data_IF_289886601914
#
_entry.id   IF_289886601914
#
_cell.length_a   1.000
_cell.length_b   1.000
_cell.length_c   1.000
_cell.angle_alpha   90.00
_cell.angle_beta   90.00
_cell.angle_gamma   90.00
#
_symmetry.space_group_name_H-M   'P 1'
#
loop_
_entity.id
_entity.type
_entity.pdbx_description
1 polymer ?
#
# COMPACT_ATOMS: atom_id res chain seq x y z
N UNK A 1 13.41 -41.33 31.97
CA UNK A 1 13.04 -41.00 30.52
C UNK A 1 14.14 -40.22 30.49
N UNK A 2 14.51 -40.50 28.83
CA UNK A 2 15.73 -39.69 28.34
C UNK A 2 15.55 -38.20 27.76
N UNK A 3 16.96 -37.36 27.90
CA UNK A 3 16.40 -35.94 27.10
C UNK A 3 15.94 -36.69 25.55
N UNK A 4 14.44 -35.62 25.31
CA UNK A 4 13.92 -35.30 24.34
C UNK A 4 15.12 -34.49 22.71
N UNK A 5 14.55 -34.94 21.92
CA UNK A 5 15.30 -34.76 20.99
C UNK A 5 14.27 -33.82 19.58
N UNK A 6 14.76 -32.49 19.61
CA UNK A 6 13.92 -31.31 18.84
C UNK A 6 15.04 -30.51 17.99
N UNK A 7 14.43 -30.54 16.83
CA UNK A 7 15.50 -29.77 16.03
C UNK A 7 14.02 -28.23 15.57
N UNK A 8 12.94 -28.52 15.63
CA UNK A 8 11.80 -27.07 15.37
C UNK A 8 11.02 -26.96 16.98
N UNK A 9 10.30 -25.84 16.91
CA UNK A 9 9.77 -25.72 18.26
C UNK A 9 8.43 -26.34 18.06
N UNK A 10 7.78 -27.22 17.02
CA UNK A 10 6.85 -28.20 17.12
C UNK A 10 6.88 -29.08 17.50
N UNK A 11 8.16 -29.49 17.72
CA UNK A 11 8.78 -30.88 18.18
C UNK A 11 8.92 -30.70 19.89
N UNK A 12 9.43 -29.80 20.38
CA UNK A 12 9.49 -29.27 22.01
C UNK A 12 8.05 -29.92 22.59
N UNK A 13 8.28 -31.15 23.00
CA UNK A 13 7.35 -31.53 24.61
C UNK A 13 6.90 -30.79 25.55
N UNK A 14 5.91 -30.45 25.74
CA UNK A 14 5.65 -29.11 26.55
C UNK A 14 5.07 -29.89 28.29
N UNK A 15 5.05 -31.63 28.11
CA UNK A 15 4.83 -32.06 29.64
C UNK A 15 6.68 -32.79 29.83
N UNK A 16 7.71 -32.40 29.33
CA UNK A 16 8.77 -32.10 29.67
C UNK A 16 9.69 -31.08 30.55
N UNK A 17 10.35 -30.94 31.70
CA UNK A 17 11.06 -32.44 31.75
C UNK A 17 9.73 -32.31 32.93
N UNK A 18 9.97 -34.41 32.79
CA UNK A 18 8.58 -34.71 33.73
C UNK A 18 9.17 -34.77 35.39
N UNK A 19 7.72 -34.33 36.51
CA UNK A 19 8.07 -35.34 37.64
C UNK A 19 9.03 -36.07 37.69
N UNK A 20 10.60 -36.42 38.33
CA UNK A 20 11.07 -37.59 38.26
C UNK A 20 11.99 -37.88 37.60
N UNK A 21 12.66 -36.99 36.65
CA UNK A 21 13.34 -36.69 35.88
C UNK A 21 14.42 -35.92 36.48
N UNK A 22 15.84 -36.84 36.14
CA UNK A 22 17.56 -36.00 37.27
C UNK A 22 17.96 -34.84 36.94
N UNK A 23 17.87 -34.33 38.03
CA UNK A 23 17.91 -32.66 37.85
C UNK A 23 19.17 -32.48 37.53
N UNK A 24 19.99 -33.24 36.72
CA UNK A 24 21.39 -33.10 35.77
C UNK A 24 20.79 -32.80 34.23
N UNK A 25 19.37 -33.29 33.93
CA UNK A 25 18.43 -33.32 32.17
C UNK A 25 18.05 -32.36 32.22
N UNK A 26 17.81 -31.82 33.50
CA UNK A 26 17.32 -30.34 33.21
C UNK A 26 17.75 -28.75 32.85
N UNK A 27 18.61 -28.99 33.14
CA UNK A 27 19.88 -27.96 31.96
C UNK A 27 20.40 -28.54 30.85
N UNK A 28 19.88 -30.17 30.39
CA UNK A 28 19.89 -30.32 28.60
C UNK A 28 18.73 -29.94 27.98
N UNK A 29 17.58 -29.77 28.53
CA UNK A 29 16.60 -29.55 28.21
C UNK A 29 16.02 -27.61 28.14
N UNK A 30 16.77 -27.23 29.02
CA UNK A 30 17.01 -25.66 28.40
C UNK A 30 18.41 -25.51 27.63
N UNK A 31 19.28 -26.83 27.27
CA UNK A 31 19.94 -26.12 26.42
C UNK A 31 19.50 -26.64 24.57
N UNK A 32 18.80 -27.45 24.47
CA UNK A 32 17.88 -27.98 23.77
C UNK A 32 16.85 -26.50 23.30
N UNK A 33 16.12 -26.36 24.51
CA UNK A 33 15.27 -24.94 23.56
C UNK A 33 15.90 -24.24 23.36
N UNK A 34 17.46 -23.40 23.86
CA UNK A 34 18.06 -22.31 23.57
C UNK A 34 18.45 -22.88 21.85
N UNK A 35 18.96 -23.76 21.50
CA UNK A 35 19.44 -24.38 20.26
C UNK A 35 17.87 -24.38 19.41
N UNK A 36 17.38 -25.03 19.73
CA UNK A 36 15.82 -24.64 19.16
C UNK A 36 15.51 -23.61 18.37
N UNK A 37 15.23 -22.48 19.52
CA UNK A 37 15.40 -20.89 19.27
C UNK A 37 16.20 -20.50 18.39
N UNK A 38 17.81 -20.63 18.58
CA UNK A 38 18.38 -20.30 17.76
C UNK A 38 18.70 -20.39 16.49
N UNK A 39 18.45 -21.52 16.20
CA UNK A 39 18.30 -22.53 14.45
C UNK A 39 16.70 -21.95 14.05
N UNK A 40 15.65 -21.66 15.05
CA UNK A 40 14.85 -21.27 14.11
C UNK A 40 14.51 -19.87 13.49
N UNK A 41 15.04 -19.18 14.60
CA UNK A 41 14.84 -17.58 14.59
C UNK A 41 16.69 -16.79 14.15
N UNK A 42 17.32 -17.81 13.05
CA UNK A 42 18.63 -17.56 13.13
C UNK A 42 19.17 -16.26 12.40
N UNK A 43 17.36 -15.69 11.59
CA UNK A 43 18.22 -14.49 11.55
C UNK A 43 17.59 -12.96 12.55
N UNK A 44 17.59 -13.78 13.71
CA UNK A 44 17.15 -12.40 14.72
C UNK A 44 18.70 -12.50 15.91
N UNK A 45 19.83 -12.38 14.83
CA UNK A 45 21.45 -11.77 15.60
C UNK A 45 21.63 -11.11 16.15
N UNK A 46 20.73 -10.10 15.65
CA UNK A 46 21.00 -8.63 16.70
C UNK A 46 20.91 -8.20 18.07
N UNK A 47 21.38 -7.18 18.50
CA UNK A 47 21.32 -6.51 19.69
C UNK A 47 20.18 -6.05 19.96
N UNK A 48 19.20 -5.29 18.85
CA UNK A 48 18.15 -4.56 18.60
C UNK A 48 16.91 -5.45 18.69
N UNK A 49 15.79 -5.10 20.02
CA UNK A 49 14.94 -5.77 19.79
C UNK A 49 13.73 -6.06 18.72
N UNK A 50 13.07 -7.31 18.27
CA UNK A 50 12.31 -7.30 17.40
C UNK A 50 11.08 -6.34 18.56
N UNK A 51 10.66 -5.37 17.78
CA UNK A 51 9.36 -4.37 18.31
C UNK A 51 8.00 -4.31 17.43
N UNK A 52 8.31 -5.31 16.88
CA UNK A 52 6.75 -5.72 16.17
C UNK A 52 5.88 -6.53 16.76
N UNK A 53 4.89 -5.62 17.00
CA UNK A 53 3.61 -6.14 17.89
C UNK A 53 3.28 -7.71 17.18
N UNK A 54 2.52 -8.40 17.66
CA UNK A 54 1.92 -9.54 17.64
C UNK A 54 0.49 -8.78 16.66
N UNK A 55 -0.04 -8.63 16.33
CA UNK A 55 -0.93 -7.94 15.69
C UNK A 55 -0.21 -7.65 13.84
N UNK A 56 1.55 -6.97 13.82
CA UNK A 56 1.76 -6.37 12.88
C UNK A 56 2.31 -7.49 12.73
N UNK A 57 3.22 -8.47 13.51
CA UNK A 57 3.19 -10.16 12.43
C UNK A 57 2.21 -10.92 12.41
N UNK A 58 1.03 -10.84 12.88
CA UNK A 58 0.20 -11.45 11.70
C UNK A 58 -0.48 -11.03 10.43
N UNK A 59 -0.03 -9.43 10.22
CA UNK A 59 -0.45 -9.28 9.16
C UNK A 59 0.43 -9.50 7.78
N UNK A 60 1.67 -10.34 8.64
CA UNK A 60 2.68 -10.98 7.14
C UNK A 60 1.95 -12.50 7.66
N UNK A 61 1.02 -12.88 8.18
CA UNK A 61 0.59 -14.64 7.81
C UNK A 61 0.01 -14.88 6.27
N UNK A 62 0.25 -15.74 5.54
CA UNK A 62 -0.14 -15.89 4.32
C UNK A 62 0.21 -14.86 3.29
N UNK A 63 1.44 -13.89 3.40
CA UNK A 63 2.16 -13.17 2.57
C UNK A 63 3.18 -13.55 1.74
N UNK A 64 3.39 -14.35 0.61
CA UNK A 64 4.10 -15.03 0.14
C UNK A 64 5.13 -14.73 -0.22
N UNK A 65 5.13 -12.94 -0.56
CA UNK A 65 6.24 -12.15 -0.55
C UNK A 65 5.85 -11.08 -0.25
N UNK A 66 6.86 -9.76 0.69
CA UNK A 66 6.78 -8.65 1.08
C UNK A 66 7.32 -7.49 -0.12
N UNK A 67 6.21 -6.99 -0.97
CA UNK A 67 6.55 -5.71 -1.13
C UNK A 67 8.05 -5.19 -1.00
N UNK A 68 9.11 -4.97 -1.50
CA UNK A 68 9.73 -3.88 -1.21
C UNK A 68 10.16 -2.80 -2.07
N UNK A 69 10.58 -1.87 -1.75
CA UNK A 69 10.65 -0.23 -2.45
C UNK A 69 11.34 -0.07 -3.48
N UNK A 70 12.55 -1.40 -3.55
CA UNK A 70 14.03 -1.28 -4.05
C UNK A 70 13.82 -2.15 -5.64
N UNK A 71 12.70 -2.81 -5.60
CA UNK A 71 12.45 -3.77 -7.11
C UNK A 71 11.12 -3.68 -7.68
N UNK A 72 10.93 -4.18 -8.92
CA UNK A 72 9.56 -3.49 -9.91
C UNK A 72 8.77 -4.47 -9.03
N UNK A 73 7.26 -3.92 -8.78
CA UNK A 73 6.21 -5.15 -8.55
C UNK A 73 5.53 -5.19 -9.67
N UNK A 74 5.58 -6.78 -9.84
CA UNK A 74 4.33 -7.35 -10.68
C UNK A 74 2.93 -7.69 -9.57
N UNK A 75 2.04 -7.27 -10.31
CA UNK A 75 0.51 -7.79 -9.95
C UNK A 75 0.06 -8.33 -10.47
N UNK A 76 -0.51 -9.55 -10.33
CA UNK A 76 -1.29 -10.60 -11.30
C UNK A 76 -2.96 -10.86 -10.79
N UNK A 77 -3.10 -9.71 -10.16
CA UNK A 77 -4.46 -9.38 -9.81
C UNK A 77 -4.53 -8.18 -9.96
N UNK A 78 -5.70 -7.47 -10.25
CA UNK A 78 -6.78 -6.00 -10.43
C UNK A 78 -6.72 -5.48 -8.61
N UNK A 79 -5.49 -4.17 -8.82
CA UNK A 79 -5.09 -2.71 -8.02
C UNK A 79 -6.61 -2.18 -8.20
N UNK A 80 -7.32 -2.30 -7.19
CA UNK A 80 -8.47 -1.44 -7.16
C UNK A 80 -8.56 0.03 -6.13
N UNK A 81 -8.15 1.19 -6.76
CA UNK A 81 -8.29 2.41 -5.98
C UNK A 81 -9.57 2.90 -5.95
N UNK A 82 -10.57 3.10 -4.65
CA UNK A 82 -11.46 3.84 -4.45
C UNK A 82 -11.40 5.26 -5.12
N UNK A 83 -11.65 5.28 -6.23
CA UNK A 83 -11.86 7.02 -6.38
C UNK A 83 -12.11 8.17 -5.73
N UNK A 84 -11.68 9.13 -5.16
CA UNK A 84 -11.82 10.33 -4.53
C UNK A 84 -12.95 10.93 -4.94
N UNK A 85 -14.12 11.09 -4.62
CA UNK A 85 -14.83 11.96 -4.90
C UNK A 85 -15.08 13.45 -4.80
N UNK A 86 -14.66 14.38 -5.64
CA UNK A 86 -14.70 16.09 -5.34
C UNK A 86 -15.79 16.64 -5.84
N UNK A 87 -16.33 17.85 -5.43
CA UNK A 87 -16.68 18.76 -6.18
C UNK A 87 -16.42 20.55 -6.08
N UNK A 88 -15.13 20.89 -5.36
CA UNK A 88 -14.51 21.93 -5.52
C UNK A 88 -13.51 22.05 -6.52
N UNK A 89 -12.96 21.04 -6.99
CA UNK A 89 -11.86 21.28 -8.60
C UNK A 89 -10.86 20.93 -8.02
N UNK A 90 -10.32 21.02 -6.63
CA UNK A 90 -9.44 20.36 -6.10
C UNK A 90 -8.87 19.12 -5.70
N UNK A 91 -8.29 18.78 -6.94
CA UNK A 91 -7.77 17.32 -6.39
C UNK A 91 -6.27 17.04 -5.64
N UNK A 92 -6.41 15.98 -4.51
CA UNK A 92 -5.37 16.02 -3.62
C UNK A 92 -5.03 14.43 -3.97
N UNK A 93 -3.56 14.33 -4.20
CA UNK A 93 -3.22 13.53 -4.92
C UNK A 93 -2.30 12.47 -3.93
N UNK A 94 -1.91 12.78 -2.65
CA UNK A 94 -1.54 12.22 -1.37
C UNK A 94 -3.43 11.10 -1.00
N UNK A 95 -4.59 11.85 -1.85
CA UNK A 95 -5.48 10.59 -0.97
C UNK A 95 -6.02 9.46 -2.40
N UNK A 96 -5.96 10.23 -3.23
CA UNK A 96 -5.58 8.76 -4.52
C UNK A 96 -5.09 9.32 -5.38
N UNK A 97 -5.08 8.30 -6.72
CA UNK A 97 -5.00 7.99 -8.10
C UNK A 97 -5.53 8.58 -8.72
N UNK A 98 -6.91 8.08 -8.56
CA UNK A 98 -8.37 8.30 -9.12
C UNK A 98 -9.68 9.09 -9.03
N UNK A 99 -9.88 9.78 -9.64
CA UNK A 99 -11.28 10.81 -9.12
C UNK A 99 -12.06 10.95 -9.97
N UNK A 100 -13.67 11.52 -9.65
CA UNK A 100 -14.60 11.51 -9.90
C UNK A 100 -14.87 13.11 -9.45
N UNK A 101 -14.69 14.13 -10.35
CA UNK A 101 -15.51 15.14 -10.22
C UNK A 101 -16.57 15.71 -11.01
N UNK A 102 -16.74 16.33 -9.51
CA UNK A 102 -18.70 17.25 -10.27
C UNK A 102 -18.78 18.06 -10.14
N UNK A 103 -18.14 19.33 -10.59
CA UNK A 103 -18.39 20.56 -10.63
C UNK A 103 -19.83 21.30 -10.28
N UNK A 104 -19.84 21.74 -9.30
CA UNK A 104 -21.74 22.66 -9.02
C UNK A 104 -21.63 23.90 -9.92
N UNK A 105 -20.63 24.37 -10.10
CA UNK A 105 -20.71 25.71 -11.16
C UNK A 105 -19.38 26.03 -11.80
N UNK A 106 -18.86 26.96 -12.28
CA UNK A 106 -17.37 27.02 -13.23
C UNK A 106 -16.81 27.52 -12.30
N UNK A 107 -15.69 26.60 -12.48
CA UNK A 107 -14.45 26.15 -11.31
C UNK A 107 -13.29 25.91 -11.71
N UNK A 108 -12.23 25.84 -11.19
CA UNK A 108 -10.69 25.77 -11.41
C UNK A 108 -10.06 24.06 -11.51
N UNK A 109 -9.79 23.69 -12.23
CA UNK A 109 -9.13 22.37 -11.84
C UNK A 109 -7.58 22.37 -11.28
N UNK A 110 -7.39 22.20 -9.99
CA UNK A 110 -6.40 22.32 -9.43
C UNK A 110 -5.59 21.06 -8.97
N UNK A 111 -4.51 20.94 -8.57
CA UNK A 111 -4.08 19.48 -8.01
C UNK A 111 -3.11 20.30 -6.65
N UNK A 112 -3.31 19.31 -5.37
CA UNK A 112 -2.26 19.90 -4.62
C UNK A 112 -1.77 18.15 -4.33
N UNK A 113 -0.67 18.25 -3.29
CA UNK A 113 0.76 17.44 -3.00
C UNK A 113 1.03 16.41 -3.87
N UNK A 114 1.02 17.29 -5.12
CA UNK A 114 1.71 16.66 -6.64
C UNK A 114 3.38 16.19 -6.16
N UNK A 115 3.45 14.82 -6.52
CA UNK A 115 5.38 14.06 -6.68
C UNK A 115 5.24 13.60 -8.20
N UNK A 116 6.61 13.31 -8.41
CA UNK A 116 6.95 13.10 -9.43
C UNK A 116 6.54 11.78 -10.04
N UNK A 117 6.21 11.27 -10.99
CA UNK A 117 5.32 9.66 -11.51
C UNK A 117 4.45 9.66 -10.83
N UNK A 118 3.43 10.79 -10.27
CA UNK A 118 1.97 10.19 -9.81
C UNK A 118 1.02 10.67 -11.67
N UNK A 119 0.35 9.36 -11.50
CA UNK A 119 -0.55 9.38 -12.44
C UNK A 119 -1.76 8.55 -12.11
N UNK A 120 -2.59 9.06 -13.27
CA UNK A 120 -4.23 8.24 -13.01
C UNK A 120 -4.87 9.20 -13.66
N UNK A 121 -6.60 8.68 -13.47
CA UNK A 121 -7.51 9.53 -14.35
C UNK A 121 -8.72 9.92 -13.65
N UNK A 122 -8.94 10.82 -14.16
CA UNK A 122 -10.52 11.55 -13.53
C UNK A 122 -11.42 11.31 -14.19
N UNK A 123 -12.50 10.92 -13.45
CA UNK A 123 -14.46 11.20 -14.30
C UNK A 123 -14.66 11.55 -13.70
N UNK A 124 -14.78 13.52 -15.09
CA UNK A 124 -15.08 14.59 -14.65
C UNK A 124 -16.78 14.24 -15.19
N UNK A 125 -17.56 14.65 -14.81
CA UNK A 125 -19.20 15.21 -15.20
C UNK A 125 -19.64 16.44 -14.98
N UNK A 126 -19.49 17.03 -15.86
CA UNK A 126 -19.97 18.63 -16.07
C UNK A 126 -21.45 18.34 -16.32
N UNK A 127 -22.19 18.89 -15.44
CA UNK A 127 -23.76 18.14 -15.76
C UNK A 127 -24.21 19.64 -16.14
N UNK A 128 -23.78 20.53 -16.58
CA UNK A 128 -24.32 22.04 -17.34
C UNK A 128 -23.75 22.71 -17.93
N UNK A 129 -22.25 21.96 -18.37
CA UNK A 129 -21.91 22.83 -19.72
C UNK A 129 -21.07 23.95 -18.57
N UNK A 130 -20.33 23.52 -17.41
CA UNK A 130 -19.42 24.76 -16.72
C UNK A 130 -18.41 24.82 -16.87
N UNK A 131 -17.76 26.07 -17.39
CA UNK A 131 -16.15 26.43 -17.79
C UNK A 131 -15.47 26.24 -16.61
N UNK A 132 -14.53 24.95 -17.02
CA UNK A 132 -13.57 24.39 -16.20
C UNK A 132 -12.34 25.12 -16.20
N UNK A 133 -11.38 26.47 -15.66
CA UNK A 133 -10.47 26.78 -16.15
C UNK A 133 -9.34 25.46 -15.23
N UNK A 134 -8.11 25.36 -15.69
CA UNK A 134 -7.09 24.96 -15.26
C UNK A 134 -6.17 25.71 -14.27
N UNK A 135 -5.90 25.44 -13.22
CA UNK A 135 -4.68 25.75 -12.18
C UNK A 135 -3.40 25.99 -13.35
N UNK A 136 -2.48 27.13 -12.27
CA UNK A 136 -1.24 27.43 -13.22
C UNK A 136 0.16 26.31 -13.24
N UNK A 137 -0.33 25.48 -12.97
CA UNK A 137 0.73 24.57 -12.53
C UNK A 137 0.18 22.63 -13.89
N UNK A 138 -1.12 23.34 -13.96
CA UNK A 138 -1.73 22.51 -14.68
C UNK A 138 -1.73 22.71 -16.53
N UNK A 139 -0.87 21.52 -16.97
CA UNK A 139 -0.59 21.82 -18.84
C UNK A 139 -1.40 20.82 -19.58
N UNK A 140 -2.05 21.71 -19.92
CA UNK A 140 -3.43 21.33 -21.05
C UNK A 140 -2.72 20.49 -22.69
N UNK A 141 -2.91 19.69 -23.28
CA UNK A 141 -2.95 19.58 -25.01
C UNK A 141 -3.70 20.41 -25.83
N UNK A 142 -3.88 20.50 -27.13
CA UNK A 142 -4.59 21.34 -27.91
C UNK A 142 -6.39 20.55 -27.75
N UNK A 143 -6.04 19.19 -27.48
CA UNK A 143 -7.54 18.39 -27.37
C UNK A 143 -8.37 18.68 -26.28
N UNK A 144 -7.80 19.39 -25.09
CA UNK A 144 -8.82 20.22 -23.73
C UNK A 144 -9.78 20.67 -24.15
N UNK A 145 -11.07 20.32 -24.15
CA UNK A 145 -12.08 21.07 -24.32
C UNK A 145 -13.52 19.96 -23.61
N UNK A 146 -13.71 20.74 -22.35
CA UNK A 146 -14.44 20.19 -21.31
C UNK A 146 -16.10 20.76 -21.43
N UNK A 147 -16.12 22.24 -22.28
CA UNK A 147 -17.11 23.07 -22.28
C UNK A 147 -18.55 22.66 -22.59
N UNK A 148 -18.53 21.39 -22.73
CA UNK A 148 -19.91 20.78 -22.91
C UNK A 148 -20.68 20.04 -22.07
N UNK A 149 -22.07 19.73 -21.77
CA UNK A 149 -22.47 19.20 -20.70
C UNK A 149 -22.06 17.53 -20.94
N UNK A 150 -22.10 16.82 -20.37
CA UNK A 150 -21.47 15.46 -20.24
C UNK A 150 -20.49 15.15 -19.84
N UNK A 151 -19.98 13.79 -19.77
CA UNK A 151 -19.15 13.17 -18.76
C UNK A 151 -17.29 12.58 -19.73
N UNK A 152 -16.57 13.40 -19.30
CA UNK A 152 -15.46 13.11 -19.70
C UNK A 152 -14.68 12.35 -19.09
N UNK A 153 -13.50 11.22 -19.68
CA UNK A 153 -12.06 11.05 -18.83
C UNK A 153 -10.95 11.49 -19.22
N UNK A 154 -10.67 12.36 -17.48
CA UNK A 154 -9.45 12.58 -18.14
C UNK A 154 -8.36 12.37 -17.76
N UNK A 155 -7.26 12.11 -17.82
CA UNK A 155 -5.34 11.13 -17.39
C UNK A 155 -5.19 12.24 -17.28
N UNK A 156 -4.34 11.78 -16.03
CA UNK A 156 -3.03 13.30 -15.80
C UNK A 156 -1.45 12.59 -15.31
N UNK A 157 -0.81 13.10 -15.53
CA UNK A 157 0.76 13.00 -15.42
C UNK A 157 1.12 14.07 -14.42
N UNK A 158 2.07 13.58 -13.34
CA UNK A 158 2.65 14.85 -12.20
C UNK A 158 4.70 14.58 -12.69
N UNK A 159 5.06 15.39 -12.91
CA UNK A 159 6.61 15.35 -12.70
C UNK A 159 6.91 16.01 -11.16
N UNK A 160 6.02 16.41 -10.40
CA UNK A 160 6.18 16.74 -9.75
C UNK A 160 6.36 18.76 -9.55
N UNK A 161 6.23 19.25 -10.53
CA UNK A 161 5.97 20.78 -10.91
C UNK A 161 5.09 21.12 -11.65
N UNK A 162 4.69 20.33 -12.71
CA UNK A 162 3.82 20.52 -13.30
C UNK A 162 2.49 19.39 -13.66
N UNK A 163 1.41 19.40 -13.79
CA UNK A 163 0.40 18.34 -13.85
C UNK A 163 -0.06 18.36 -15.70
N UNK A 164 0.18 17.43 -16.15
CA UNK A 164 -0.09 17.20 -17.58
C UNK A 164 -1.25 17.03 -17.23
N UNK A 165 -2.66 17.19 -18.33
CA UNK A 165 -3.57 16.64 -18.50
C UNK A 165 -4.16 16.79 -19.92
N UNK A 166 -5.03 15.29 -20.34
CA UNK A 166 -5.83 15.18 -21.49
C UNK A 166 -6.98 14.84 -21.45
N UNK A 167 -7.94 15.10 -22.04
CA UNK A 167 -9.55 14.55 -21.68
C UNK A 167 -9.89 14.19 -23.15
N UNK A 168 -11.00 13.10 -22.79
CA UNK A 168 -11.90 12.40 -24.00
C UNK A 168 -12.61 13.43 -24.22
N UNK A 169 -12.63 13.03 -25.47
CA UNK A 169 -14.67 13.66 -25.93
C UNK A 169 -15.61 13.66 -24.95
N UNK A 170 -16.21 14.07 -25.02
CA UNK A 170 -17.86 14.05 -24.38
C UNK A 170 -18.56 12.57 -24.48
N UNK A 171 -18.33 11.53 -23.13
CA UNK A 171 -19.04 10.31 -23.22
C UNK A 171 -20.03 10.26 -23.72
N UNK A 172 -21.14 9.59 -24.53
CA UNK A 172 -22.34 9.46 -24.57
C UNK A 172 -23.11 8.31 -24.08
#
# INVERSE_FOLDING_TARGET
MGLESASYISELVDTNPVVGDPVGEGDDHLRLIKTVLQTQFSGLSGTTAVTTSEAELNLLDGVAALVTLATDQSWSGSQRGTPSVVTDGTLDLDTANNFQYTPGAADTLEFSNETAGQAGFITLINPSAYTISLGSEVKKGASWDVSTAGTYLVSYYSDGTSVYVSASEALS
#
